data_IF_107721354007
#
_entry.id   IF_107721354007
#
_cell.length_a   1.000
_cell.length_b   1.000
_cell.length_c   1.000
_cell.angle_alpha   90.00
_cell.angle_beta   90.00
_cell.angle_gamma   90.00
#
_symmetry.space_group_name_H-M   'P 1'
#
loop_
_entity.id
_entity.type
_entity.pdbx_description
1 polymer ?
#
# COMPACT_ATOMS: atom_id res chain seq x y z
N UNK A 1 -0.11 -2.75 -6.53
CA UNK A 1 -2.02 -3.14 -6.58
C UNK A 1 -1.81 -4.17 -5.39
N UNK A 2 -2.79 -4.11 -4.32
CA UNK A 2 -2.84 -4.99 -2.94
C UNK A 2 -3.78 -5.87 -3.05
N UNK A 3 -3.59 -6.98 -2.31
CA UNK A 3 -4.44 -8.00 -2.12
C UNK A 3 -5.71 -7.54 -1.88
N UNK A 4 -5.82 -7.21 -0.80
CA UNK A 4 -7.52 -5.99 -0.44
C UNK A 4 -8.21 -4.82 -0.58
N UNK A 5 -7.28 -4.31 -1.97
CA UNK A 5 -7.40 -3.17 -1.62
C UNK A 5 -7.67 -2.43 -3.92
N UNK A 6 -8.72 -2.12 -3.95
CA UNK A 6 -8.62 -2.01 -5.42
C UNK A 6 -8.74 -0.07 -5.67
N UNK A 7 -8.40 0.55 -6.47
CA UNK A 7 -8.91 2.12 -7.00
C UNK A 7 -9.56 1.79 -8.29
N UNK A 8 -10.38 2.72 -9.08
CA UNK A 8 -10.74 2.85 -10.44
C UNK A 8 -10.02 3.73 -11.76
N UNK A 9 -8.99 4.33 -10.75
CA UNK A 9 -8.01 4.96 -11.65
C UNK A 9 -8.79 6.15 -12.10
N UNK A 10 -9.31 7.11 -11.43
CA UNK A 10 -10.02 8.28 -11.92
C UNK A 10 -9.17 9.31 -11.01
N UNK A 11 -7.94 9.95 -10.91
CA UNK A 11 -7.46 11.41 -10.22
C UNK A 11 -8.21 12.16 -10.27
N UNK A 12 -8.80 12.59 -11.36
CA UNK A 12 -9.67 13.60 -11.48
C UNK A 12 -11.29 13.97 -10.97
N UNK A 13 -11.68 12.42 -10.59
CA UNK A 13 -13.00 12.25 -10.29
C UNK A 13 -13.69 13.14 -9.08
N UNK A 14 -12.86 13.41 -7.83
CA UNK A 14 -12.94 14.08 -6.85
C UNK A 14 -13.81 15.74 -7.25
N UNK A 15 -13.02 16.49 -7.97
CA UNK A 15 -13.31 17.57 -8.61
C UNK A 15 -14.54 17.59 -9.01
N UNK A 16 -14.81 16.68 -10.07
CA UNK A 16 -16.13 16.73 -10.95
C UNK A 16 -17.22 16.29 -9.87
N UNK A 17 -17.00 15.44 -8.66
CA UNK A 17 -18.03 15.19 -8.02
C UNK A 17 -18.37 16.16 -7.18
N UNK A 18 -17.63 16.87 -6.60
CA UNK A 18 -18.01 17.76 -5.67
C UNK A 18 -18.04 18.92 -5.92
N UNK A 19 -17.49 19.84 -7.30
CA UNK A 19 -17.35 20.90 -7.57
C UNK A 19 -19.29 21.64 -7.55
N UNK A 20 -19.13 22.72 -7.46
CA UNK A 20 -20.83 23.25 -7.85
C UNK A 20 -20.80 23.55 -9.26
N UNK A 21 -22.11 23.23 -9.72
CA UNK A 21 -22.49 23.33 -11.60
C UNK A 21 -21.98 22.30 -12.03
N UNK A 22 -21.23 21.21 -11.78
CA UNK A 22 -20.49 20.24 -12.62
C UNK A 22 -21.97 19.21 -12.78
N UNK A 23 -21.94 18.36 -13.43
CA UNK A 23 -23.24 17.29 -13.82
C UNK A 23 -22.34 16.49 -13.82
N UNK A 24 -22.51 15.05 -12.78
CA UNK A 24 -21.55 14.31 -12.21
C UNK A 24 -22.10 13.15 -12.97
N UNK A 25 -23.19 12.96 -13.25
CA UNK A 25 -24.03 12.31 -14.48
C UNK A 25 -22.85 10.76 -14.82
N UNK A 26 -22.11 11.37 -15.89
CA UNK A 26 -21.41 10.57 -16.92
C UNK A 26 -20.52 9.63 -15.78
N UNK A 27 -19.80 10.25 -14.79
CA UNK A 27 -19.11 9.76 -13.96
C UNK A 27 -20.04 8.56 -12.92
N UNK A 28 -20.32 8.95 -12.67
CA UNK A 28 -21.59 8.19 -11.82
C UNK A 28 -21.64 6.94 -13.13
N UNK A 29 -21.92 6.95 -14.27
CA UNK A 29 -22.50 6.07 -14.98
C UNK A 29 -20.65 5.41 -15.06
N UNK A 30 -19.67 5.67 -14.93
CA UNK A 30 -18.59 5.53 -15.03
C UNK A 30 -18.02 4.61 -14.16
N UNK A 31 -18.16 4.96 -12.99
CA UNK A 31 -18.46 4.15 -11.42
C UNK A 31 -18.86 2.86 -11.34
N UNK A 32 -19.97 3.26 -11.80
CA UNK A 32 -21.33 2.22 -11.54
C UNK A 32 -20.74 1.18 -12.50
N UNK A 33 -20.50 1.47 -13.68
CA UNK A 33 -19.55 0.25 -14.92
C UNK A 33 -18.63 -0.49 -14.42
N UNK A 34 -17.51 0.69 -13.55
CA UNK A 34 -15.98 -0.50 -13.36
C UNK A 34 -16.62 -1.10 -11.97
N UNK A 35 -17.84 -0.88 -11.26
CA UNK A 35 -17.97 -1.43 -9.75
C UNK A 35 -18.29 -2.74 -10.21
N UNK A 36 -19.10 -2.38 -11.23
CA UNK A 36 -19.68 -3.86 -11.94
C UNK A 36 -18.49 -4.99 -12.94
N UNK A 37 -17.46 -4.75 -12.85
CA UNK A 37 -16.43 -5.30 -13.61
C UNK A 37 -16.30 -5.83 -12.11
N UNK A 38 -15.54 -4.96 -11.38
CA UNK A 38 -14.95 -5.41 -9.74
C UNK A 38 -15.87 -6.57 -9.30
N UNK A 39 -17.41 -6.42 -9.34
CA UNK A 39 -17.89 -7.18 -8.30
C UNK A 39 -18.49 -8.48 -9.70
N UNK A 40 -18.36 -8.53 -10.56
CA UNK A 40 -18.20 -9.94 -11.76
C UNK A 40 -16.67 -10.54 -11.41
N UNK A 41 -15.59 -9.81 -11.35
CA UNK A 41 -14.62 -10.43 -11.26
C UNK A 41 -14.38 -11.47 -9.92
N UNK A 42 -15.18 -11.15 -9.26
CA UNK A 42 -15.09 -11.58 -7.35
C UNK A 42 -16.35 -12.76 -7.51
N UNK A 43 -17.22 -12.68 -8.58
CA UNK A 43 -18.51 -13.39 -8.94
C UNK A 43 -19.63 -12.96 -7.59
N UNK A 44 -19.65 -11.87 -7.53
CA UNK A 44 -20.60 -11.57 -6.38
C UNK A 44 -21.58 -10.39 -7.17
N UNK A 45 -23.40 -10.45 -5.96
CA UNK A 45 -24.24 -9.67 -6.32
C UNK A 45 -24.09 -9.20 -5.23
N UNK A 46 -23.53 -8.13 -4.88
CA UNK A 46 -23.50 -7.30 -3.23
C UNK A 46 -25.26 -7.20 -3.02
N UNK A 47 -25.06 -6.99 -2.07
CA UNK A 47 -26.67 -6.38 -1.58
C UNK A 47 -26.10 -4.66 -1.31
N UNK A 48 -26.48 -3.64 -1.98
CA UNK A 48 -25.62 -2.26 -1.87
C UNK A 48 -26.58 -1.76 -0.57
N UNK A 49 -25.55 -0.59 0.13
CA UNK A 49 -25.89 -0.15 1.12
C UNK A 49 -25.07 1.15 1.14
N UNK A 50 -26.06 2.28 1.43
CA UNK A 50 -25.65 3.64 1.57
C UNK A 50 -25.99 4.61 1.79
N UNK A 51 -25.18 5.80 2.42
CA UNK A 51 -26.60 6.80 3.48
C UNK A 51 -27.46 7.52 2.69
N UNK A 52 -29.09 7.48 2.99
CA UNK A 52 -29.41 8.30 2.19
C UNK A 52 -29.52 9.45 1.97
N UNK A 53 -28.25 10.32 3.01
CA UNK A 53 -28.30 11.62 2.79
C UNK A 53 -27.10 11.80 1.37
N UNK A 54 -26.49 11.09 0.90
CA UNK A 54 -25.41 10.92 -0.10
C UNK A 54 -26.57 11.04 -1.63
N UNK A 55 -26.36 11.86 -2.28
CA UNK A 55 -27.21 11.52 -3.71
C UNK A 55 -26.13 10.98 -4.94
N UNK A 56 -25.04 11.20 -4.27
CA UNK A 56 -24.11 10.95 -5.59
C UNK A 56 -23.88 8.96 -4.91
N UNK A 57 -23.97 7.97 -3.75
CA UNK A 57 -24.44 7.35 -3.79
C UNK A 57 -25.43 6.53 -4.11
N UNK A 58 -26.82 7.37 -4.36
CA UNK A 58 -28.03 7.08 -4.08
C UNK A 58 -27.86 6.81 -5.95
N UNK A 59 -27.52 7.88 -6.94
CA UNK A 59 -26.99 7.61 -8.07
C UNK A 59 -26.67 6.55 -8.71
N UNK A 60 -25.47 6.56 -7.87
CA UNK A 60 -24.18 5.35 -7.94
C UNK A 60 -24.71 4.20 -7.98
N UNK A 61 -25.76 3.56 -6.68
CA UNK A 61 -25.64 2.75 -6.58
C UNK A 61 -27.55 2.26 -7.37
N UNK A 62 -27.99 3.13 -7.96
CA UNK A 62 -29.22 2.59 -9.09
C UNK A 62 -28.52 2.29 -10.21
N UNK A 63 -27.71 2.91 -10.98
CA UNK A 63 -27.00 2.51 -12.15
C UNK A 63 -25.72 1.43 -11.96
N UNK A 64 -25.59 0.98 -11.04
CA UNK A 64 -24.69 -0.27 -10.23
C UNK A 64 -25.90 -1.37 -10.32
N UNK A 65 -26.96 -1.74 -9.82
CA UNK A 65 -28.35 -2.23 -9.71
C UNK A 65 -29.03 -2.56 -11.38
N UNK A 66 -29.30 -1.46 -11.83
CA UNK A 66 -29.72 -1.52 -13.22
C UNK A 66 -28.25 -2.13 -14.28
N UNK A 67 -27.16 -1.83 -14.21
CA UNK A 67 -25.91 -2.82 -14.72
C UNK A 67 -25.92 -3.87 -14.96
N UNK A 68 -25.80 -4.03 -13.15
CA UNK A 68 -25.70 -5.33 -12.83
C UNK A 68 -26.76 -6.59 -13.45
N UNK A 69 -27.93 -5.91 -13.22
CA UNK A 69 -29.20 -6.48 -13.43
C UNK A 69 -28.79 -7.01 -15.55
N UNK A 70 -28.77 -6.42 -15.90
CA UNK A 70 -28.42 -6.31 -17.50
C UNK A 70 -26.71 -7.61 -17.91
N UNK A 71 -26.20 -7.12 -16.66
CA UNK A 71 -24.50 -8.29 -17.10
C UNK A 71 -25.31 -9.33 -16.57
N UNK A 72 -26.16 -9.75 -15.86
CA UNK A 72 -27.19 -10.85 -15.15
C UNK A 72 -27.98 -11.81 -16.52
N UNK A 73 -28.59 -10.85 -16.95
CA UNK A 73 -29.38 -11.17 -17.99
C UNK A 73 -28.93 -11.40 -19.36
N UNK A 74 -27.82 -10.78 -19.67
CA UNK A 74 -26.91 -11.94 -20.61
C UNK A 74 -25.97 -12.66 -20.11
N UNK A 75 -25.93 -12.82 -19.07
CA UNK A 75 -24.88 -14.26 -18.37
C UNK A 75 -25.56 -15.00 -17.71
N UNK A 76 -26.83 -15.62 -17.97
CA UNK A 76 -27.43 -16.54 -17.50
C UNK A 76 -27.19 -17.68 -16.28
N UNK A 77 -25.58 -17.90 -16.88
CA UNK A 77 -25.02 -18.80 -16.13
C UNK A 77 -24.19 -18.21 -15.20
N UNK A 78 -24.43 -17.30 -14.61
CA UNK A 78 -23.44 -16.44 -13.77
C UNK A 78 -23.81 -16.60 -12.39
N UNK A 79 -22.78 -16.95 -11.65
CA UNK A 79 -22.37 -17.50 -10.51
C UNK A 79 -22.22 -16.36 -9.62
N UNK A 80 -23.11 -15.95 -8.54
CA UNK A 80 -23.05 -14.65 -7.88
C UNK A 80 -22.90 -14.44 -6.21
N UNK A 81 -22.79 -15.58 -6.02
CA UNK A 81 -22.68 -15.60 -4.40
C UNK A 81 -21.02 -15.86 -4.25
N UNK A 82 -20.17 -15.94 -4.73
CA UNK A 82 -18.52 -15.37 -4.53
C UNK A 82 -18.06 -16.78 -4.93
N UNK A 83 -17.13 -17.25 -3.86
CA UNK A 83 -16.47 -18.62 -3.97
C UNK A 83 -17.50 -19.98 -4.07
N UNK A 84 -17.52 -20.30 -5.63
CA UNK A 84 -17.76 -21.66 -5.95
C UNK A 84 -17.70 -23.07 -4.80
N UNK A 85 -16.85 -23.12 -4.25
CA UNK A 85 -16.95 -23.94 -3.42
C UNK A 85 -17.03 -23.76 -1.96
N UNK A 86 -17.67 -22.46 -1.57
CA UNK A 86 -18.07 -21.68 -0.31
C UNK A 86 -20.06 -22.22 -0.74
N UNK A 87 -20.36 -23.39 0.39
CA UNK A 87 -21.99 -23.71 0.64
C UNK A 87 -22.75 -22.65 0.70
N UNK A 88 -22.34 -21.63 1.03
CA UNK A 88 -22.92 -20.31 1.61
C UNK A 88 -23.41 -19.74 0.35
N UNK A 89 -25.14 -19.40 0.53
CA UNK A 89 -25.74 -18.62 -0.60
C UNK A 89 -25.88 -17.30 -0.01
N UNK A 90 -25.21 -16.57 1.11
CA UNK A 90 -25.27 -15.52 1.36
C UNK A 90 -24.33 -14.55 0.64
N UNK A 91 -24.52 -13.57 0.13
CA UNK A 91 -24.40 -12.15 -0.72
C UNK A 91 -23.41 -11.24 0.09
N UNK A 92 -22.80 -10.89 -0.76
CA UNK A 92 -21.79 -9.87 0.15
C UNK A 92 -22.75 -8.26 0.40
N UNK A 93 -22.24 -7.65 0.72
CA UNK A 93 -22.96 -6.16 0.73
C UNK A 93 -21.76 -5.25 0.20
N UNK A 94 -21.93 -4.25 -0.84
CA UNK A 94 -21.27 -3.42 -1.12
C UNK A 94 -22.01 -1.92 -0.24
N UNK A 95 -20.82 -1.79 0.38
CA UNK A 95 -21.29 -0.39 1.20
C UNK A 95 -20.21 1.28 0.07
N UNK A 96 -21.51 1.82 -0.44
CA UNK A 96 -21.01 2.91 -1.08
C UNK A 96 -20.78 3.89 0.30
N UNK A 97 -19.52 4.98 0.50
CA UNK A 97 -19.79 6.45 1.32
C UNK A 97 -19.31 7.02 0.06
N UNK A 98 -19.40 8.63 0.74
CA UNK A 98 -19.27 9.88 0.10
C UNK A 98 -17.86 10.19 1.28
N UNK A 99 -17.07 11.17 0.65
CA UNK A 99 -15.86 11.38 1.25
C UNK A 99 -16.74 12.70 2.38
N UNK A 100 -17.71 13.45 1.96
CA UNK A 100 -18.17 14.06 2.96
C UNK A 100 -18.65 13.19 4.46
N UNK A 101 -18.70 11.91 4.46
CA UNK A 101 -19.00 11.30 5.99
C UNK A 101 -18.22 11.16 6.75
N UNK A 102 -16.69 11.32 6.16
CA UNK A 102 -15.33 11.78 7.37
C UNK A 102 -14.65 12.71 6.52
N UNK A 103 -14.11 13.99 6.18
CA UNK A 103 -13.17 14.78 5.79
C UNK A 103 -11.84 14.52 6.70
N UNK A 104 -12.18 14.44 7.85
CA UNK A 104 -10.52 14.45 8.56
C UNK A 104 -9.67 13.33 8.55
N UNK A 105 -10.21 12.29 8.59
CA UNK A 105 -9.02 10.77 8.58
C UNK A 105 -8.07 11.12 7.07
N UNK A 106 -8.70 11.18 5.98
CA UNK A 106 -7.33 12.00 4.72
C UNK A 106 -6.36 13.27 4.97
N UNK A 107 -7.08 13.96 5.99
CA UNK A 107 -5.85 15.35 6.62
C UNK A 107 -4.77 14.97 8.09
N UNK A 108 -5.03 13.76 8.51
CA UNK A 108 -4.48 13.34 9.57
C UNK A 108 -2.93 12.74 8.23
N UNK A 109 -1.91 13.05 9.97
CA UNK A 109 -1.05 12.66 9.61
C UNK A 109 -1.10 11.04 10.45
N UNK A 110 -0.78 10.13 9.57
CA UNK A 110 -0.63 8.62 9.94
C UNK A 110 0.53 8.29 10.53
N UNK A 111 0.87 7.44 11.55
CA UNK A 111 1.72 6.61 12.15
C UNK A 111 2.01 5.30 11.98
N UNK A 112 1.24 4.46 11.16
CA UNK A 112 1.29 3.34 10.31
C UNK A 112 2.02 3.57 8.74
N UNK A 113 3.15 2.50 9.30
CA UNK A 113 4.00 2.56 8.10
C UNK A 113 3.75 2.45 6.39
N UNK A 114 2.77 2.16 6.00
CA UNK A 114 2.42 2.79 4.47
C UNK A 114 1.80 3.60 4.48
N UNK A 115 1.10 4.48 5.58
CA UNK A 115 0.53 5.46 5.02
C UNK A 115 1.87 6.67 5.66
N UNK A 116 1.98 6.54 6.32
CA UNK A 116 2.95 7.29 6.91
C UNK A 116 4.47 8.07 5.75
N UNK A 117 4.47 6.85 4.91
CA UNK A 117 5.58 6.17 3.70
C UNK A 117 4.58 7.39 2.41
N UNK A 118 3.75 7.39 2.62
CA UNK A 118 2.69 7.43 0.78
C UNK A 118 2.20 9.36 1.57
N UNK A 119 2.30 9.57 2.55
CA UNK A 119 2.24 11.03 3.36
C UNK A 119 3.13 11.87 3.48
N UNK A 120 4.84 11.25 3.62
CA UNK A 120 5.80 11.72 4.06
C UNK A 120 6.77 11.79 2.86
N UNK A 121 6.68 11.02 1.80
CA UNK A 121 7.66 10.50 1.12
C UNK A 121 6.90 10.53 -0.54
N UNK A 122 7.80 11.00 -0.98
CA UNK A 122 7.08 11.21 -2.61
C UNK A 122 7.51 9.42 -3.74
N UNK A 123 6.16 9.14 -3.42
CA UNK A 123 5.90 7.78 -3.93
C UNK A 123 5.13 8.04 -5.17
N UNK A 124 5.60 7.54 -6.48
CA UNK A 124 4.66 7.08 -7.65
C UNK A 124 5.00 6.02 -8.30
N UNK A 125 3.38 5.36 -8.28
CA UNK A 125 3.07 4.11 -8.48
C UNK A 125 3.88 3.05 -7.99
N UNK A 126 4.01 3.04 -6.74
CA UNK A 126 4.47 1.62 -5.54
C UNK A 126 6.16 1.75 -5.50
N UNK A 127 6.76 3.29 -6.57
CA UNK A 127 8.20 3.15 -6.92
C UNK A 127 8.63 4.69 -5.62
N UNK A 128 9.64 4.06 -4.67
CA UNK A 128 10.22 5.31 -4.56
C UNK A 128 11.58 5.19 -4.65
N UNK A 129 12.00 6.09 -4.23
CA UNK A 129 13.36 6.70 -4.94
C UNK A 129 14.12 6.85 -3.98
N UNK A 130 15.49 6.64 -3.75
CA UNK A 130 16.25 7.69 -3.05
C UNK A 130 17.49 7.68 -3.34
N UNK A 131 18.56 8.90 -3.33
CA UNK A 131 19.70 8.76 -3.52
C UNK A 131 20.53 7.80 -2.16
N UNK A 132 21.36 6.99 -2.74
CA UNK A 132 22.32 5.84 -2.00
C UNK A 132 23.39 6.76 -0.99
N UNK A 133 23.89 6.79 -0.08
CA UNK A 133 24.76 7.56 0.77
C UNK A 133 25.85 6.69 0.51
N UNK A 134 26.25 5.02 -0.16
CA UNK A 134 26.98 4.14 -0.90
C UNK A 134 26.16 3.28 -1.56
N UNK A 135 26.94 3.13 -2.95
CA UNK A 135 26.66 2.52 -4.09
C UNK A 135 26.56 0.94 -4.35
N UNK A 136 25.46 0.24 -3.43
CA UNK A 136 26.00 -1.31 -3.53
C UNK A 136 24.71 -1.33 -2.97
N UNK A 137 23.53 -1.43 -2.98
CA UNK A 137 22.24 -1.75 -2.37
C UNK A 137 21.12 -1.47 -3.46
N UNK A 138 20.56 -1.97 -4.41
CA UNK A 138 19.45 -1.77 -5.19
C UNK A 138 19.50 -1.83 -6.49
N UNK A 139 18.48 -2.03 -7.20
CA UNK A 139 18.39 -1.36 -8.52
C UNK A 139 18.83 -0.22 -9.45
N UNK A 140 19.68 -0.26 -10.15
CA UNK A 140 20.68 1.27 -10.40
C UNK A 140 20.01 1.56 -11.69
N UNK A 141 19.22 2.63 -11.72
CA UNK A 141 19.22 3.69 -12.37
C UNK A 141 20.03 4.36 -12.82
N UNK A 142 20.61 5.45 -13.62
CA UNK A 142 21.35 6.15 -14.05
C UNK A 142 20.48 7.16 -14.59
N UNK A 143 20.33 8.02 -13.78
CA UNK A 143 19.52 9.45 -14.53
C UNK A 143 20.51 10.23 -15.47
N UNK A 144 19.88 10.59 -16.31
CA UNK A 144 20.60 11.68 -18.01
C UNK A 144 21.59 12.71 -17.14
N UNK A 145 21.46 12.88 -15.85
CA UNK A 145 22.73 13.79 -15.41
C UNK A 145 24.22 12.89 -15.02
N UNK A 146 23.80 11.18 -15.02
CA UNK A 146 24.54 10.69 -14.18
C UNK A 146 25.06 10.53 -12.84
N UNK A 147 23.50 11.18 -12.30
CA UNK A 147 23.45 10.59 -10.82
C UNK A 147 22.95 8.93 -10.54
N UNK A 148 23.11 8.74 -9.61
CA UNK A 148 22.76 7.00 -9.16
C UNK A 148 21.75 7.32 -8.20
N UNK A 149 21.14 6.58 -8.79
CA UNK A 149 19.69 6.22 -7.36
C UNK A 149 18.85 4.92 -7.70
N UNK A 150 18.67 4.90 -6.44
CA UNK A 150 17.78 3.46 -5.84
C UNK A 150 16.68 3.51 -5.78
N UNK A 151 15.88 2.57 -6.69
CA UNK A 151 14.17 2.45 -6.99
C UNK A 151 13.73 1.42 -6.05
N UNK A 152 13.13 1.51 -5.28
CA UNK A 152 12.23 0.67 -4.34
C UNK A 152 11.01 0.78 -4.88
N UNK A 153 10.43 -0.63 -5.02
CA UNK A 153 9.08 -1.33 -6.02
C UNK A 153 8.46 -1.56 -3.68
N UNK A 154 7.65 -0.55 -3.87
CA UNK A 154 7.00 -1.30 -2.34
C UNK A 154 5.80 -1.42 -2.90
N UNK A 155 5.86 -3.41 -2.76
CA UNK A 155 4.16 -3.89 -3.65
C UNK A 155 4.53 -5.32 -2.84
N UNK A 156 3.15 -5.80 -3.33
CA UNK A 156 2.66 -7.57 -2.91
C UNK A 156 3.94 -8.01 -2.88
N UNK A 157 5.15 -8.07 -3.75
CA UNK A 157 6.15 -8.77 -3.83
C UNK A 157 7.48 -8.53 -3.35
N UNK A 158 7.21 -7.78 -2.33
CA UNK A 158 8.09 -7.40 -0.84
C UNK A 158 7.70 -8.16 0.03
N UNK A 159 7.87 -8.72 0.72
CA UNK A 159 7.45 -9.71 2.09
C UNK A 159 7.81 -8.77 3.22
N UNK A 160 8.84 -8.10 3.46
CA UNK A 160 9.32 -6.96 4.50
C UNK A 160 7.88 -5.91 4.74
N UNK A 161 7.29 -5.52 3.13
CA UNK A 161 6.79 -4.44 3.21
C UNK A 161 5.21 -4.69 3.19
N UNK A 162 4.76 -6.30 2.88
CA UNK A 162 3.51 -7.19 3.32
C UNK A 162 3.35 -7.25 4.42
N UNK A 163 4.32 -7.38 5.40
CA UNK A 163 4.39 -7.66 6.84
C UNK A 163 4.28 -6.66 7.84
N UNK A 164 5.01 -4.99 7.29
CA UNK A 164 5.15 -4.29 8.29
C UNK A 164 3.93 -3.31 7.91
N UNK A 165 3.97 -2.97 6.57
CA UNK A 165 2.74 -1.69 6.16
C UNK A 165 1.74 -1.37 7.43
N UNK A 166 1.17 -2.25 7.41
CA UNK A 166 -0.07 -1.73 8.52
C UNK A 166 0.24 -2.00 9.94
N UNK A 167 1.48 -1.86 10.44
CA UNK A 167 2.16 -1.76 11.62
C UNK A 167 2.39 -0.31 11.95
N UNK A 168 2.49 0.20 13.33
CA UNK A 168 3.44 1.51 13.70
C UNK A 168 4.52 1.64 13.64
N UNK A 169 5.06 2.73 12.87
CA UNK A 169 6.65 2.99 12.10
C UNK A 169 7.58 2.37 13.34
N UNK A 170 7.24 2.77 15.11
CA UNK A 170 7.44 2.37 16.21
C UNK A 170 8.07 1.01 16.48
N UNK A 171 6.72 0.24 15.96
CA UNK A 171 6.97 -0.89 16.36
C UNK A 171 8.05 -1.58 14.93
N UNK A 172 7.66 -1.10 13.84
CA UNK A 172 8.78 -1.54 12.30
C UNK A 172 10.38 -1.20 12.79
N UNK A 173 10.74 0.00 13.07
CA UNK A 173 11.72 0.37 13.41
C UNK A 173 12.39 -0.87 14.71
N UNK A 174 11.96 -1.24 15.74
CA UNK A 174 12.30 -2.26 16.31
C UNK A 174 12.12 -3.55 15.82
N UNK A 175 11.10 -4.05 15.12
CA UNK A 175 11.15 -5.08 14.84
C UNK A 175 12.66 -5.68 13.63
N UNK A 176 12.57 -3.82 13.01
CA UNK A 176 13.86 -4.21 11.79
C UNK A 176 15.09 -4.13 12.11
N UNK A 177 15.61 -3.66 13.41
CA UNK A 177 16.71 -3.55 14.25
C UNK A 177 16.97 -4.58 14.93
N UNK A 178 15.69 -5.72 15.65
CA UNK A 178 15.72 -6.78 15.92
C UNK A 178 16.18 -7.86 14.94
N UNK A 179 15.91 -7.78 13.76
CA UNK A 179 16.21 -9.06 12.82
C UNK A 179 17.47 -8.52 12.00
N UNK A 180 18.33 -7.17 11.96
CA UNK A 180 19.61 -7.33 11.66
C UNK A 180 20.48 -7.87 12.36
N UNK A 181 20.24 -7.46 13.82
CA UNK A 181 20.93 -8.15 15.30
C UNK A 181 21.35 -9.30 15.07
N UNK A 182 19.63 -10.31 14.70
CA UNK A 182 20.09 -11.04 14.77
C UNK A 182 20.33 -12.30 13.98
N UNK A 183 20.65 -11.79 12.70
CA UNK A 183 21.09 -11.97 11.30
C UNK A 183 22.85 -11.89 11.52
N UNK A 184 23.16 -10.57 12.18
CA UNK A 184 24.56 -10.62 12.46
C UNK A 184 25.22 -11.67 13.40
N UNK A 185 24.50 -11.88 14.21
CA UNK A 185 24.82 -12.47 15.50
C UNK A 185 24.99 -13.64 15.69
N UNK A 186 24.10 -14.23 14.80
CA UNK A 186 23.70 -15.85 14.09
C UNK A 186 25.04 -16.21 13.18
N UNK A 187 26.20 -15.31 12.58
CA UNK A 187 26.99 -15.48 11.27
C UNK A 187 28.13 -15.42 11.82
N UNK A 188 27.86 -14.03 12.81
CA UNK A 188 29.43 -13.05 13.21
C UNK A 188 29.60 -13.05 14.62
N UNK A 189 29.60 -14.32 15.37
CA UNK A 189 29.79 -14.65 16.62
C UNK A 189 30.79 -14.36 17.32
N UNK A 190 31.97 -14.02 16.63
CA UNK A 190 33.08 -13.17 17.22
C UNK A 190 34.00 -11.76 16.90
N UNK A 191 33.25 -10.79 15.64
CA UNK A 191 33.81 -9.38 15.56
C UNK A 191 32.52 -8.23 15.80
N UNK A 192 31.69 -8.77 15.82
CA UNK A 192 30.77 -7.73 16.55
C UNK A 192 30.50 -7.21 18.04
N UNK A 193 31.00 -8.41 18.77
CA UNK A 193 30.79 -8.50 20.28
C UNK A 193 31.69 -7.68 20.87
N UNK A 194 32.46 -7.05 20.16
CA UNK A 194 33.54 -6.40 21.37
C UNK A 194 33.72 -4.86 21.05
N UNK A 195 32.35 -4.52 21.20
CA UNK A 195 31.82 -2.92 21.73
C UNK A 195 30.59 -2.96 22.33
N UNK A 196 30.78 -3.25 23.51
CA UNK A 196 30.56 -2.66 24.45
C UNK A 196 28.63 -1.77 24.62
N UNK A 197 27.81 -2.11 23.64
CA UNK A 197 26.59 -1.41 24.07
C UNK A 197 25.73 -2.23 23.54
N UNK A 198 25.00 -2.65 24.48
CA UNK A 198 23.94 -3.64 24.48
C UNK A 198 22.30 -2.93 23.71
N UNK A 199 22.62 -1.78 23.87
CA UNK A 199 21.08 -0.66 24.40
C UNK A 199 21.31 0.06 22.87
N UNK A 200 21.54 0.08 21.34
CA UNK A 200 21.70 1.20 20.88
C UNK A 200 20.93 0.68 19.36
N UNK A 201 20.13 0.95 18.50
CA UNK A 201 19.97 0.71 17.56
C UNK A 201 21.20 0.39 16.97
N UNK A 202 21.26 -0.19 15.76
CA UNK A 202 22.37 -0.46 14.92
C UNK A 202 22.46 0.84 13.89
N UNK A 203 23.59 1.48 13.59
CA UNK A 203 23.89 2.59 12.62
C UNK A 203 23.50 1.88 11.22
N UNK A 204 23.42 2.89 10.43
CA UNK A 204 22.98 2.34 9.22
C UNK A 204 24.69 1.66 7.99
N UNK A 205 25.76 2.08 8.95
CA UNK A 205 27.18 2.14 8.08
C UNK A 205 27.41 0.95 8.94
N UNK A 206 26.82 0.37 9.94
CA UNK A 206 27.33 -0.92 10.89
C UNK A 206 26.86 -2.39 9.86
N UNK A 207 25.40 -1.82 9.47
CA UNK A 207 24.61 -2.58 8.44
C UNK A 207 25.46 -2.99 7.32
N UNK A 208 26.04 -1.91 6.58
CA UNK A 208 26.95 -2.02 4.89
C UNK A 208 28.14 -2.77 5.29
N UNK A 209 28.62 -2.80 6.68
CA UNK A 209 29.64 -3.42 6.86
C UNK A 209 29.45 -5.28 6.91
N UNK A 210 28.25 -5.28 8.07
CA UNK A 210 27.60 -6.65 7.82
C UNK A 210 27.53 -6.83 6.93
N UNK A 211 26.96 -6.74 5.70
CA UNK A 211 26.83 -7.11 4.02
C UNK A 211 28.14 -7.12 3.03
N UNK A 212 29.16 -7.02 3.89
CA UNK A 212 30.47 -7.14 3.04
C UNK A 212 30.66 -8.85 3.90
N UNK A 213 30.20 -9.16 4.79
CA UNK A 213 30.85 -10.60 5.58
C UNK A 213 29.80 -11.20 5.58
N UNK A 214 28.97 -11.04 4.71
CA UNK A 214 27.89 -12.22 4.60
C UNK A 214 26.89 -12.00 3.44
N UNK A 215 27.48 -12.89 2.72
CA UNK A 215 26.93 -12.93 0.96
C UNK A 215 26.01 -13.93 1.06
N UNK A 216 25.57 -15.17 1.59
CA UNK A 216 24.43 -15.61 1.73
C UNK A 216 23.39 -14.90 2.39
N UNK A 217 23.48 -13.74 3.36
CA UNK A 217 22.65 -13.11 3.89
C UNK A 217 22.36 -11.78 2.84
N UNK A 218 22.84 -11.13 1.79
CA UNK A 218 23.35 -9.95 0.96
C UNK A 218 21.72 -9.83 0.44
N UNK A 219 21.04 -10.31 0.35
CA UNK A 219 19.84 -10.28 -0.05
C UNK A 219 18.56 -9.68 1.14
N UNK A 220 18.10 -10.87 1.62
CA UNK A 220 17.57 -10.57 2.87
C UNK A 220 18.42 -9.12 3.76
N UNK A 221 19.80 -8.56 3.85
CA UNK A 221 19.69 -7.58 4.80
C UNK A 221 20.01 -6.56 3.80
N UNK A 222 20.01 -6.75 2.62
CA UNK A 222 19.59 -5.34 1.31
C UNK A 222 18.16 -5.00 1.56
N UNK A 223 17.29 -5.67 2.03
CA UNK A 223 15.44 -5.59 1.84
C UNK A 223 15.85 -5.02 3.34
N UNK A 224 16.21 -5.49 4.75
CA UNK A 224 16.24 -4.45 6.05
C UNK A 224 16.56 -3.72 6.00
N UNK A 225 17.94 -3.52 5.20
CA UNK A 225 18.25 -1.91 5.08
C UNK A 225 17.39 -1.03 4.52
N UNK A 226 16.78 -1.39 3.11
CA UNK A 226 16.20 -0.31 2.59
C UNK A 226 14.77 0.33 3.55
N UNK A 227 14.28 -0.96 4.26
CA UNK A 227 12.73 -0.63 4.93
C UNK A 227 13.31 0.14 6.23
N UNK A 228 14.51 0.20 6.78
CA UNK A 228 15.11 1.06 7.52
C UNK A 228 15.31 2.19 7.77
N UNK A 229 15.92 2.37 5.80
CA UNK A 229 16.51 3.67 5.54
C UNK A 229 15.19 4.68 5.75
N UNK A 230 14.12 3.81 5.01
CA UNK A 230 12.40 4.57 4.77
C UNK A 230 11.71 4.95 5.76
N UNK A 231 12.29 3.99 6.90
CA UNK A 231 11.79 4.02 7.95
C UNK A 231 12.66 5.36 8.92
N UNK A 232 13.61 5.57 8.75
CA UNK A 232 14.38 6.41 9.42
C UNK A 232 14.16 7.97 9.01
N UNK A 233 13.76 8.23 7.18
CA UNK A 233 13.50 9.18 6.47
C UNK A 233 11.98 9.73 6.63
N UNK A 234 10.85 8.87 7.27
CA UNK A 234 9.94 9.55 7.63
C UNK A 234 9.64 10.01 8.69
N UNK A 235 10.33 9.39 10.00
CA UNK A 235 10.74 9.75 11.10
C UNK A 235 11.65 11.39 11.09
N UNK A 236 12.48 11.69 10.00
CA UNK A 236 13.58 12.99 10.15
C UNK A 236 13.14 13.72 9.44
N UNK A 237 11.56 13.59 8.44
CA UNK A 237 10.96 14.41 7.94
C UNK A 237 9.72 14.44 9.21
N UNK A 238 9.19 14.13 9.67
CA UNK A 238 8.25 14.02 11.03
C UNK A 238 8.72 15.23 12.06
N UNK A 239 9.70 15.03 12.34
CA UNK A 239 10.25 15.20 13.60
C UNK A 239 10.97 17.02 13.17
N UNK A 240 11.00 17.40 12.07
CA UNK A 240 11.35 18.90 11.72
C UNK A 240 10.10 19.70 11.93
#
# INVERSE_FOLDING_TARGET
KESRAFHLDMPSSFMQLFSPGGDSSPLAETIASKLVTVCATLNEFPHIRYTAKSQICTTIAKLFDEKFMQFIGINESFWYYGDPDHNSKGRATLLLLDRTDDCLSPLMHEFTYQAMVNDLLTVEDDRFTYKPDTAESGSKTVNGDGTEEHVVLLNENDNIWVEMRGKHIADVIQTLSTRIKDIVSSSTGSALNTRGDKSKTLTLSQMTDALKELPEYREIMSKLSQHMHISHQCMDIFNK
#
